data_IF_901521917643
#
_entry.id   IF_901521917643
#
_cell.length_a   1.000
_cell.length_b   1.000
_cell.length_c   1.000
_cell.angle_alpha   90.00
_cell.angle_beta   90.00
_cell.angle_gamma   90.00
#
_symmetry.space_group_name_H-M   'P 1'
#
loop_
_entity.id
_entity.type
_entity.pdbx_description
1 polymer ?
#
# COMPACT_ATOMS: atom_id res chain seq x y z
N UNK A 1 -29.61 -17.18 -0.99
CA UNK A 1 -28.57 -17.76 -0.47
C UNK A 1 -27.71 -16.34 0.76
N UNK A 2 -28.16 -16.45 1.55
CA UNK A 2 -26.78 -15.35 2.74
C UNK A 2 -25.69 -16.10 2.37
N UNK A 3 -24.34 -15.66 1.27
CA UNK A 3 -23.49 -15.94 1.35
C UNK A 3 -22.70 -16.35 2.42
N UNK A 4 -22.59 -15.52 3.90
CA UNK A 4 -22.05 -16.16 4.88
C UNK A 4 -20.34 -15.67 5.18
N UNK A 5 -19.45 -15.85 6.03
CA UNK A 5 -18.48 -15.47 6.04
C UNK A 5 -17.61 -16.51 5.39
N UNK A 6 -17.76 -17.24 4.37
CA UNK A 6 -17.04 -18.36 3.63
C UNK A 6 -15.90 -18.14 2.46
N UNK A 7 -15.03 -19.10 2.27
CA UNK A 7 -14.41 -19.10 1.32
C UNK A 7 -15.17 -19.33 -0.57
N UNK A 8 -14.06 -19.17 -1.18
CA UNK A 8 -14.59 -19.45 -2.62
C UNK A 8 -14.86 -20.96 -2.31
N UNK A 9 -14.22 -21.77 -1.68
CA UNK A 9 -13.86 -23.63 -1.68
C UNK A 9 -15.29 -23.73 -0.93
N UNK A 10 -15.67 -23.46 0.35
CA UNK A 10 -16.82 -23.56 1.11
C UNK A 10 -18.20 -23.31 0.34
N UNK A 11 -18.09 -22.39 -0.73
CA UNK A 11 -19.56 -21.30 -1.20
C UNK A 11 -19.64 -22.45 -2.55
N UNK A 12 -18.14 -22.98 -3.19
CA UNK A 12 -18.60 -24.37 -4.22
C UNK A 12 -18.96 -25.48 -3.79
N UNK A 13 -18.34 -25.82 -2.58
CA UNK A 13 -19.07 -27.31 -2.01
C UNK A 13 -20.63 -27.26 -2.16
N UNK A 14 -20.75 -26.03 -1.33
CA UNK A 14 -22.46 -25.74 -0.71
C UNK A 14 -23.11 -25.87 -2.10
N UNK A 15 -22.54 -25.25 -3.55
CA UNK A 15 -23.13 -25.11 -4.71
C UNK A 15 -23.59 -26.33 -5.33
N UNK A 16 -22.70 -27.08 -5.32
CA UNK A 16 -22.33 -29.05 -6.10
C UNK A 16 -23.29 -29.31 -5.41
N UNK A 17 -24.14 -28.80 -4.28
CA UNK A 17 -25.06 -29.84 -3.82
C UNK A 17 -26.46 -29.57 -4.58
N UNK A 18 -26.43 -28.51 -5.52
CA UNK A 18 -27.33 -28.26 -6.44
C UNK A 18 -27.35 -28.82 -7.52
N UNK A 19 -28.23 -29.73 -8.24
CA UNK A 19 -28.27 -30.23 -9.38
C UNK A 19 -27.59 -29.07 -11.05
N UNK A 20 -27.08 -29.42 -11.61
CA UNK A 20 -26.02 -29.60 -12.24
C UNK A 20 -24.88 -28.63 -12.43
N UNK A 21 -24.70 -27.94 -10.92
CA UNK A 21 -23.18 -27.18 -10.65
C UNK A 21 -22.81 -28.75 -9.39
N UNK A 22 -22.68 -29.42 -9.97
CA UNK A 22 -22.04 -30.82 -9.29
C UNK A 22 -20.66 -30.77 -9.32
N UNK A 23 -19.94 -30.28 -10.61
CA UNK A 23 -18.81 -29.86 -11.01
C UNK A 23 -18.02 -28.73 -10.90
N UNK A 24 -18.90 -27.55 -10.31
CA UNK A 24 -18.28 -26.46 -9.72
C UNK A 24 -17.03 -26.14 -8.90
N UNK A 25 -15.74 -25.76 -10.04
CA UNK A 25 -14.56 -25.72 -9.29
C UNK A 25 -14.67 -24.59 -8.69
N UNK A 26 -13.83 -24.25 -7.18
CA UNK A 26 -13.73 -23.18 -6.65
C UNK A 26 -12.86 -21.89 -7.45
N UNK A 27 -11.98 -22.40 -7.64
CA UNK A 27 -11.16 -22.22 -8.92
C UNK A 27 -11.41 -21.16 -10.09
N UNK A 28 -11.97 -21.94 -10.50
CA UNK A 28 -13.46 -21.63 -11.79
C UNK A 28 -13.97 -20.36 -11.46
N UNK A 29 -14.33 -20.13 -10.10
CA UNK A 29 -15.06 -18.28 -9.75
C UNK A 29 -14.39 -17.28 -9.64
N UNK A 30 -12.65 -18.17 -9.56
CA UNK A 30 -11.89 -16.58 -9.86
C UNK A 30 -11.69 -16.15 -11.19
N UNK A 31 -12.36 -17.61 -12.13
CA UNK A 31 -11.74 -17.04 -13.84
C UNK A 31 -12.56 -15.73 -14.37
N UNK A 32 -14.11 -15.32 -13.07
CA UNK A 32 -14.88 -14.56 -13.73
C UNK A 32 -14.72 -13.31 -13.11
N UNK A 33 -13.48 -13.02 -12.51
CA UNK A 33 -12.87 -11.70 -11.54
C UNK A 33 -11.51 -11.13 -12.37
N UNK A 34 -12.14 -9.94 -13.25
CA UNK A 34 -10.59 -9.90 -13.68
C UNK A 34 -9.42 -9.24 -12.94
N UNK A 35 -9.56 -9.00 -12.12
CA UNK A 35 -8.58 -8.76 -10.93
C UNK A 35 -7.63 -9.78 -10.57
N UNK A 36 -7.68 -11.14 -11.02
CA UNK A 36 -6.84 -12.64 -10.73
C UNK A 36 -7.19 -13.23 -12.64
N UNK A 37 -7.03 -12.17 -13.47
CA UNK A 37 -6.12 -12.54 -14.44
C UNK A 37 -5.20 -13.01 -14.62
N UNK A 38 -4.49 -14.42 -14.93
CA UNK A 38 -2.93 -14.60 -15.61
C UNK A 38 -2.60 -15.01 -14.28
N UNK A 39 -3.25 -15.26 -13.35
CA UNK A 39 -3.07 -15.90 -12.11
C UNK A 39 -3.02 -17.68 -12.02
N UNK A 40 -1.90 -18.52 -12.36
CA UNK A 40 -2.35 -20.08 -12.43
C UNK A 40 -1.74 -20.48 -10.91
N UNK A 41 -1.41 -22.29 -11.41
CA UNK A 41 -1.36 -22.54 -11.04
C UNK A 41 -2.08 -23.35 -9.03
N UNK A 42 -1.16 -23.84 -8.00
CA UNK A 42 -1.27 -24.11 -6.66
C UNK A 42 -1.74 -22.52 -6.33
N UNK A 43 -0.86 -21.84 -6.65
CA UNK A 43 -1.41 -20.43 -5.96
C UNK A 43 -2.54 -19.64 -6.02
N UNK A 44 -3.17 -20.19 -7.58
CA UNK A 44 -4.60 -19.87 -7.38
C UNK A 44 -5.73 -20.41 -6.66
N UNK A 45 -5.18 -21.51 -6.60
CA UNK A 45 -6.15 -22.70 -5.74
C UNK A 45 -5.81 -22.32 -4.40
N UNK A 46 -4.87 -21.88 -3.62
CA UNK A 46 -4.81 -21.05 -2.85
C UNK A 46 -5.46 -19.93 -1.80
N UNK A 47 -5.68 -19.09 -3.21
CA UNK A 47 -6.16 -18.20 -3.54
C UNK A 47 -7.83 -18.01 -3.12
N UNK A 48 -7.90 -19.42 -3.81
CA UNK A 48 -9.36 -19.64 -3.77
C UNK A 48 -9.83 -20.34 -2.39
N UNK A 49 -8.82 -20.71 -1.83
CA UNK A 49 -9.27 -22.13 -0.74
C UNK A 49 -9.20 -20.95 0.85
N UNK A 50 -8.59 -19.83 0.78
CA UNK A 50 -8.16 -19.01 1.75
C UNK A 50 -8.60 -17.81 1.70
N UNK A 51 -9.21 -17.44 0.56
CA UNK A 51 -9.89 -15.91 -0.04
C UNK A 51 -11.66 -16.04 1.17
N UNK A 52 -11.95 -14.95 1.98
CA UNK A 52 -12.81 -14.78 3.01
C UNK A 52 -14.32 -14.13 1.82
N UNK A 53 -14.80 -14.65 1.23
CA UNK A 53 -16.36 -13.32 0.97
C UNK A 53 -17.32 -13.38 2.11
N UNK A 54 -17.36 -11.79 1.83
CA UNK A 54 -18.07 -11.40 3.00
C UNK A 54 -19.57 -10.64 2.16
N UNK A 55 -20.27 -10.42 2.95
CA UNK A 55 -21.49 -9.69 2.29
C UNK A 55 -21.46 -8.48 3.30
N UNK A 56 -21.50 -7.13 3.17
CA UNK A 56 -22.81 -6.13 3.91
C UNK A 56 -23.81 -5.39 3.50
N UNK A 57 -24.98 -5.36 4.50
CA UNK A 57 -25.59 -4.14 4.35
C UNK A 57 -25.95 -3.15 3.68
N UNK A 58 -26.90 -2.51 3.12
CA UNK A 58 -26.67 -0.88 3.25
C UNK A 58 -26.30 -0.36 4.71
N UNK A 59 -25.28 0.67 4.34
CA UNK A 59 -25.24 1.19 6.02
C UNK A 59 -24.00 0.48 6.43
N UNK A 60 -23.77 -0.39 6.46
CA UNK A 60 -22.58 -1.60 7.37
C UNK A 60 -21.14 -1.05 6.98
N UNK A 61 -20.42 -0.75 8.11
CA UNK A 61 -19.28 -0.31 8.17
C UNK A 61 -18.36 -1.71 7.73
N UNK A 62 -17.66 -1.93 6.73
CA UNK A 62 -16.43 -2.92 6.51
C UNK A 62 -15.39 -2.89 7.34
N UNK A 63 -14.68 -1.34 7.23
CA UNK A 63 -13.69 -1.15 8.18
C UNK A 63 -13.55 0.29 8.84
N UNK A 64 -13.40 0.79 9.92
CA UNK A 64 -12.98 1.55 10.64
C UNK A 64 -11.95 2.50 10.62
N UNK A 65 -11.62 4.01 10.25
CA UNK A 65 -10.96 4.85 10.49
C UNK A 65 -10.46 4.53 12.01
N UNK A 66 -8.44 4.44 11.96
CA UNK A 66 -7.73 4.07 12.99
C UNK A 66 -7.62 2.86 13.36
N UNK A 67 -8.33 1.66 12.52
CA UNK A 67 -8.50 0.01 13.46
C UNK A 67 -6.87 -0.19 12.78
N UNK A 68 -6.41 -1.23 13.35
CA UNK A 68 -5.15 -1.58 13.34
C UNK A 68 -5.75 -2.95 12.81
N UNK A 69 -5.75 -3.34 11.44
CA UNK A 69 -6.37 -3.91 10.48
C UNK A 69 -5.34 -4.26 9.22
N UNK A 70 -5.00 -5.48 9.22
CA UNK A 70 -4.04 -5.50 7.92
C UNK A 70 -4.19 -6.88 6.85
N UNK A 71 -5.81 -6.72 6.78
CA UNK A 71 -6.82 -6.92 6.20
C UNK A 71 -6.89 -6.62 4.27
N UNK A 72 -7.04 -6.75 3.01
CA UNK A 72 -7.34 -6.28 1.68
C UNK A 72 -8.57 -6.47 1.53
N UNK A 73 -9.53 -5.90 0.37
CA UNK A 73 -10.58 -6.16 0.38
C UNK A 73 -10.62 -5.75 -1.45
N UNK A 74 -10.92 -6.46 -2.18
CA UNK A 74 -11.48 -6.43 -3.09
C UNK A 74 -13.57 -6.68 -3.92
N UNK A 75 -13.97 -5.47 -4.37
CA UNK A 75 -15.00 -5.42 -4.47
C UNK A 75 -16.03 -6.25 -5.48
N UNK A 76 -16.59 -6.97 -5.47
CA UNK A 76 -17.07 -8.06 -6.29
C UNK A 76 -18.72 -8.09 -6.97
N UNK A 77 -19.61 -7.13 -6.31
CA UNK A 77 -20.76 -6.61 -6.52
C UNK A 77 -20.82 -5.46 -5.17
N UNK A 78 -22.03 -4.30 -5.74
CA UNK A 78 -22.56 -3.49 -4.96
C UNK A 78 -21.51 -2.36 -4.92
N UNK A 79 -21.46 -1.58 -4.06
CA UNK A 79 -21.02 0.00 -4.14
C UNK A 79 -20.56 0.45 -2.32
N UNK A 80 -19.74 0.55 -2.53
CA UNK A 80 -18.79 1.56 -0.85
C UNK A 80 -18.37 3.00 -0.61
N UNK A 81 -18.50 3.64 0.00
CA UNK A 81 -18.00 5.14 0.12
C UNK A 81 -16.77 4.95 0.82
N UNK A 82 -15.66 5.06 0.16
CA UNK A 82 -14.52 5.89 1.63
C UNK A 82 -14.92 6.99 2.30
N UNK A 83 -15.00 7.26 3.43
CA UNK A 83 -14.92 8.66 4.26
C UNK A 83 -13.77 8.59 5.07
N UNK A 84 -12.61 10.13 5.35
CA UNK A 84 -12.79 10.41 6.41
C UNK A 84 -13.40 11.40 7.60
N UNK A 85 -12.57 11.38 8.80
CA UNK A 85 -13.24 11.85 10.36
C UNK A 85 -12.12 12.94 10.24
N UNK A 86 -12.00 14.04 10.06
CA UNK A 86 -11.81 15.18 10.42
C UNK A 86 -11.07 15.48 11.92
N UNK A 87 -10.04 16.14 12.73
CA UNK A 87 -9.84 16.70 13.78
C UNK A 87 -10.94 17.21 14.18
N UNK A 88 -12.14 18.32 13.84
CA UNK A 88 -13.38 18.49 14.04
C UNK A 88 -14.45 18.19 13.80
N UNK A 89 -14.02 16.71 13.72
CA UNK A 89 -15.35 15.81 13.75
C UNK A 89 -16.90 16.00 12.25
N UNK A 90 -15.90 16.29 11.41
CA UNK A 90 -16.60 16.56 10.27
C UNK A 90 -16.12 15.27 9.27
N UNK A 91 -17.17 14.49 8.69
CA UNK A 91 -16.57 13.23 7.77
C UNK A 91 -16.50 14.10 6.17
N UNK A 92 -15.49 13.70 5.88
CA UNK A 92 -15.04 14.09 4.41
C UNK A 92 -15.48 12.90 3.63
N UNK A 93 -16.63 12.96 2.43
CA UNK A 93 -16.22 11.76 1.44
C UNK A 93 -15.16 11.54 0.62
N UNK A 94 -14.13 10.59 0.68
CA UNK A 94 -13.19 11.01 -0.01
C UNK A 94 -13.31 10.14 -1.44
N UNK A 95 -13.96 8.67 -1.67
CA UNK A 95 -14.14 8.19 -2.82
C UNK A 95 -15.55 7.27 -2.95
N UNK A 96 -16.19 7.08 -3.94
CA UNK A 96 -16.94 6.11 -4.08
C UNK A 96 -16.42 4.82 -4.51
N UNK A 97 -16.31 3.30 -4.30
CA UNK A 97 -15.50 2.19 -5.28
C UNK A 97 -17.09 1.19 -5.91
N UNK A 98 -16.60 0.88 -6.32
CA UNK A 98 -17.29 0.14 -7.26
C UNK A 98 -16.81 -1.64 -7.63
N UNK A 99 -17.38 -2.52 -8.29
CA UNK A 99 -16.95 -3.89 -8.52
C UNK A 99 -16.19 -3.70 -9.49
N UNK A 100 -14.87 -4.57 -9.08
CA UNK A 100 -13.50 -4.83 -9.37
C UNK A 100 -12.90 -3.66 -8.95
N UNK A 101 -13.05 -2.79 -7.97
CA UNK A 101 -12.07 -1.62 -7.50
C UNK A 101 -12.23 -2.21 -5.94
N UNK A 102 -11.05 -2.34 -5.21
CA UNK A 102 -10.57 -2.62 -3.86
C UNK A 102 -10.01 -1.10 -2.95
N UNK A 103 -10.01 -1.69 -1.63
CA UNK A 103 -9.64 -1.03 -1.01
C UNK A 103 -8.31 -1.33 0.56
N UNK A 104 -8.13 -0.76 1.50
CA UNK A 104 -7.27 -1.49 2.40
C UNK A 104 -5.95 -2.43 2.45
N UNK A 105 -5.93 -2.02 1.09
CA UNK A 105 -3.96 -2.36 0.65
C UNK A 105 -3.15 -1.72 1.18
N UNK A 106 -3.05 -0.40 2.11
CA UNK A 106 -2.14 0.43 2.93
C UNK A 106 -2.36 -0.62 4.27
N UNK A 107 -2.84 -1.26 4.81
CA UNK A 107 -2.75 -1.94 6.44
C UNK A 107 -2.03 -3.40 5.95
N UNK A 108 -2.29 -4.34 4.90
CA UNK A 108 -1.49 -4.96 4.61
C UNK A 108 0.51 -4.86 4.23
N UNK A 109 -0.15 -3.72 3.15
CA UNK A 109 1.31 -3.28 3.17
C UNK A 109 2.53 -2.51 4.14
N UNK A 110 2.12 -1.82 4.42
CA UNK A 110 2.71 -0.52 5.02
C UNK A 110 2.30 -0.81 6.80
N UNK A 111 1.38 -1.56 7.45
CA UNK A 111 1.07 -1.38 8.53
C UNK A 111 0.48 -0.96 9.31
N UNK A 112 -0.14 0.56 8.81
CA UNK A 112 -0.77 1.25 8.88
C UNK A 112 -1.96 1.29 9.30
N UNK A 113 -2.61 1.88 10.52
CA UNK A 113 -4.11 1.71 10.69
C UNK A 113 -4.66 2.44 9.20
N UNK A 114 -6.18 1.83 9.44
CA UNK A 114 -6.83 2.44 8.40
C UNK A 114 -7.05 3.99 8.69
N UNK A 115 -6.95 4.46 7.21
CA UNK A 115 -6.82 5.50 7.17
C UNK A 115 -8.08 6.14 6.41
N UNK A 116 -9.00 5.80 6.80
CA UNK A 116 -10.66 5.79 6.39
C UNK A 116 -11.53 4.80 6.26
N UNK A 117 -12.75 5.46 7.08
CA UNK A 117 -13.98 3.83 7.46
C UNK A 117 -14.42 3.90 5.81
N UNK A 118 -14.36 2.89 6.07
CA UNK A 118 -15.70 2.15 4.62
C UNK A 118 -16.67 1.64 4.87
N UNK A 119 -17.92 2.13 4.01
CA UNK A 119 -19.05 2.00 4.69
C UNK A 119 -19.91 1.48 3.26
N UNK A 120 -20.96 0.34 3.45
CA UNK A 120 -21.72 -0.23 2.13
C UNK A 120 -22.79 0.77 2.13
N UNK A 121 -22.94 1.43 0.33
CA UNK A 121 -24.03 1.91 0.32
C UNK A 121 -25.66 0.98 -0.36
N UNK A 122 -25.26 -0.55 -0.18
CA UNK A 122 -26.25 -1.09 -0.82
C UNK A 122 -25.72 -2.29 -0.52
N UNK A 123 -26.70 -3.89 -0.94
CA UNK A 123 -25.58 -4.71 -0.54
C UNK A 123 -24.50 -5.24 -1.26
N UNK A 124 -23.14 -4.97 -0.67
CA UNK A 124 -22.19 -5.01 -0.97
C UNK A 124 -21.64 -6.84 -0.76
N UNK A 125 -20.79 -7.25 -1.90
CA UNK A 125 -19.99 -8.53 -1.57
C UNK A 125 -18.76 -7.86 -1.85
N UNK A 126 -17.75 -8.46 -0.89
CA UNK A 126 -16.22 -8.49 -0.96
C UNK A 126 -15.49 -9.53 -0.87
N UNK A 127 -14.27 -9.83 -1.48
CA UNK A 127 -13.22 -10.68 -1.19
C UNK A 127 -12.14 -10.13 -0.05
N UNK A 128 -12.21 -10.74 0.82
CA UNK A 128 -11.28 -10.66 2.03
C UNK A 128 -9.84 -11.50 1.55
N UNK A 129 -8.84 -10.99 1.66
CA UNK A 129 -7.23 -11.47 1.40
C UNK A 129 -6.79 -11.31 3.17
N UNK A 130 -6.25 -11.77 3.75
CA UNK A 130 -5.17 -11.49 5.13
C UNK A 130 -4.06 -11.36 4.50
N UNK A 131 -3.01 -10.80 5.33
CA UNK A 131 -1.84 -9.67 4.72
C UNK A 131 -1.32 -10.61 4.67
N UNK A 132 -0.92 -12.20 4.92
CA UNK A 132 0.03 -13.10 4.09
C UNK A 132 -0.13 -13.57 2.76
N UNK A 133 -1.52 -13.68 2.30
CA UNK A 133 -2.23 -13.93 1.16
C UNK A 133 -1.81 -12.94 0.30
N UNK A 134 -2.41 -11.79 0.78
CA UNK A 134 -1.97 -10.76 -0.34
C UNK A 134 -0.90 -9.93 -0.70
N UNK A 135 0.29 -10.46 0.49
CA UNK A 135 1.54 -10.37 -0.10
C UNK A 135 2.12 -11.20 -0.91
N UNK A 136 1.96 -12.75 -0.61
CA UNK A 136 1.96 -13.46 -1.42
C UNK A 136 1.53 -13.04 -3.02
N UNK A 137 0.41 -12.84 -3.53
CA UNK A 137 -0.34 -12.53 -4.37
C UNK A 137 0.50 -11.30 -5.44
N UNK A 138 1.28 -10.68 -4.74
CA UNK A 138 1.90 -9.03 -5.34
C UNK A 138 3.24 -9.98 -5.91
N UNK A 139 3.92 -11.02 -4.74
CA UNK A 139 5.21 -11.76 -5.68
C UNK A 139 4.61 -12.52 -6.35
N UNK A 140 3.60 -13.39 -6.93
CA UNK A 140 3.42 -14.06 -7.88
C UNK A 140 2.57 -13.31 -9.19
N UNK A 141 2.01 -11.98 -8.91
CA UNK A 141 1.57 -11.37 -10.22
C UNK A 141 2.48 -10.14 -9.95
N UNK A 142 2.93 -9.49 -10.78
CA UNK A 142 3.78 -8.39 -11.34
C UNK A 142 2.79 -7.69 -12.24
N UNK A 143 1.17 -7.97 -12.51
CA UNK A 143 0.46 -7.39 -13.17
C UNK A 143 -0.48 -6.73 -11.78
N UNK A 144 -0.70 -7.61 -10.61
CA UNK A 144 -1.94 -7.09 -9.57
C UNK A 144 -0.84 -6.08 -8.93
N UNK A 145 0.53 -6.48 -8.63
CA UNK A 145 1.45 -5.28 -7.90
C UNK A 145 1.29 -4.13 -8.69
N UNK A 146 1.61 -4.34 -9.84
CA UNK A 146 1.68 -2.79 -10.70
C UNK A 146 0.30 -1.90 -10.82
N UNK A 147 -0.98 -2.86 -10.35
CA UNK A 147 -2.03 -2.13 -10.46
C UNK A 147 -2.35 -1.49 -8.64
N UNK A 148 -1.77 -1.95 -7.49
CA UNK A 148 -1.80 -1.63 -6.77
C UNK A 148 -0.73 -0.99 -6.46
N UNK A 149 0.50 -0.72 -6.49
CA UNK A 149 1.19 0.41 -7.12
C UNK A 149 0.75 1.46 -7.55
N UNK A 150 0.00 1.73 -8.93
CA UNK A 150 -0.77 2.84 -9.21
C UNK A 150 -1.82 3.37 -8.42
N UNK A 151 -2.23 2.55 -7.74
CA UNK A 151 -3.71 3.29 -6.95
C UNK A 151 -3.03 3.49 -5.78
N UNK A 152 -1.72 3.08 -5.02
CA UNK A 152 -1.23 3.79 -3.91
C UNK A 152 -0.60 4.99 -4.50
N UNK A 153 -0.01 5.11 -5.94
CA UNK A 153 0.44 6.35 -6.02
C UNK A 153 -0.95 7.38 -6.63
N UNK A 154 -2.06 7.48 -6.75
CA UNK A 154 -2.67 8.08 -6.91
C UNK A 154 -3.82 8.33 -5.62
N UNK A 155 -3.92 7.42 -4.45
CA UNK A 155 -4.65 7.70 -3.20
C UNK A 155 -4.58 8.04 -2.10
N UNK A 156 -2.57 7.62 -1.87
CA UNK A 156 -2.60 7.85 -0.64
C UNK A 156 -0.78 8.07 -0.71
N UNK A 157 -0.11 8.25 -1.37
CA UNK A 157 0.99 8.85 -1.62
C UNK A 157 1.13 10.62 -1.32
N UNK A 158 -0.13 11.11 -1.55
CA UNK A 158 0.50 12.64 -1.26
C UNK A 158 0.04 12.21 -0.42
N UNK A 159 -0.77 11.61 0.80
CA UNK A 159 -1.20 12.03 2.01
C UNK A 159 0.03 11.34 3.08
N UNK A 160 1.11 10.23 2.60
CA UNK A 160 2.27 10.37 2.92
C UNK A 160 3.35 11.12 2.66
N UNK A 161 3.49 11.86 1.56
CA UNK A 161 4.09 13.21 1.35
C UNK A 161 4.06 14.00 2.66
N UNK A 162 2.91 14.12 2.44
CA UNK A 162 2.37 15.30 4.02
C UNK A 162 3.11 14.88 5.15
N UNK A 163 3.20 14.11 5.63
CA UNK A 163 3.39 13.27 6.60
C UNK A 163 5.00 13.57 7.05
N UNK A 164 6.08 13.74 5.49
CA UNK A 164 7.25 14.18 5.59
C UNK A 164 6.90 15.52 5.66
N UNK A 165 7.99 15.86 6.74
CA UNK A 165 8.41 17.21 7.64
C UNK A 165 8.76 17.80 6.19
N UNK A 166 9.67 17.57 5.26
CA UNK A 166 9.98 18.25 3.93
C UNK A 166 9.14 18.86 3.07
N UNK A 167 8.25 17.79 3.35
CA UNK A 167 7.25 18.26 2.14
C UNK A 167 5.46 18.81 2.61
N UNK A 168 5.81 18.95 4.04
CA UNK A 168 4.39 19.01 5.10
C UNK A 168 3.48 20.63 4.73
N UNK A 169 4.82 21.39 4.40
CA UNK A 169 4.69 22.79 3.57
C UNK A 169 4.36 23.11 2.36
N UNK A 170 4.20 22.08 1.46
CA UNK A 170 4.66 22.52 0.21
C UNK A 170 3.22 23.00 -0.20
N UNK A 171 3.12 23.60 -1.57
CA UNK A 171 1.34 23.96 -2.21
C UNK A 171 1.05 22.70 -2.78
N UNK A 172 -0.04 22.98 -2.71
CA UNK A 172 -0.66 21.55 -3.24
C UNK A 172 -0.74 21.31 -4.72
N UNK A 173 -0.27 22.02 -5.76
CA UNK A 173 0.15 22.04 -6.73
C UNK A 173 1.23 21.27 -7.02
N UNK A 174 2.77 21.36 -5.76
CA UNK A 174 3.73 20.93 -6.40
C UNK A 174 3.41 19.32 -5.60
N UNK A 175 2.81 19.01 -4.48
CA UNK A 175 2.97 17.84 -4.44
C UNK A 175 2.37 16.48 -5.04
N UNK A 176 0.99 17.41 -6.20
CA UNK A 176 0.85 17.03 -7.34
C UNK A 176 2.06 16.60 -8.44
N UNK A 177 2.36 17.84 -8.63
CA UNK A 177 3.88 17.43 -9.63
C UNK A 177 4.44 16.41 -9.00
N UNK A 178 4.99 16.83 -8.08
CA UNK A 178 6.30 15.69 -7.23
C UNK A 178 5.66 13.80 -6.93
N UNK A 179 4.17 13.57 -7.07
CA UNK A 179 3.31 12.77 -6.88
C UNK A 179 3.37 12.12 -8.42
N UNK A 180 3.64 12.49 -9.58
CA UNK A 180 3.94 12.16 -10.79
C UNK A 180 5.23 11.84 -11.29
N UNK A 181 6.06 12.21 -10.44
CA UNK A 181 7.35 12.02 -10.73
C UNK A 181 8.48 11.09 -9.99
N UNK A 182 7.47 10.12 -8.69
CA UNK A 182 8.10 9.62 -7.98
C UNK A 182 8.13 8.12 -8.76
N UNK A 183 9.61 7.58 -8.07
CA UNK A 183 9.78 5.79 -8.18
C UNK A 183 9.85 5.07 -7.79
N UNK A 184 8.69 3.51 -7.61
CA UNK A 184 8.58 2.98 -6.44
C UNK A 184 9.70 2.00 -6.75
N UNK A 185 10.41 1.89 -5.85
CA UNK A 185 12.15 1.06 -5.96
C UNK A 185 11.37 -0.06 -4.97
N UNK A 186 11.98 -1.71 -5.00
CA UNK A 186 12.10 -2.40 -3.95
C UNK A 186 13.39 -2.71 -3.71
N UNK A 187 13.46 -3.59 -2.68
CA UNK A 187 15.06 -4.16 -1.53
C UNK A 187 14.70 -5.20 -1.17
N UNK A 188 15.57 -5.89 -1.11
CA UNK A 188 15.60 -7.37 -0.67
C UNK A 188 16.23 -7.18 0.90
N UNK A 189 16.10 -7.73 1.72
CA UNK A 189 16.18 -7.74 3.07
C UNK A 189 18.05 -8.07 3.04
N UNK A 190 18.76 -7.10 3.93
CA UNK A 190 20.27 -7.51 4.01
C UNK A 190 20.48 -6.61 2.59
N UNK A 191 20.10 -5.84 1.57
CA UNK A 191 20.38 -4.79 0.70
C UNK A 191 21.27 -3.90 1.38
N UNK A 192 22.13 -3.15 0.97
CA UNK A 192 22.50 -1.75 1.27
C UNK A 192 21.63 -0.93 0.48
N UNK A 193 20.87 -0.14 0.68
CA UNK A 193 20.27 1.28 -0.10
C UNK A 193 21.57 2.36 -0.22
N UNK A 194 22.09 2.55 1.14
CA UNK A 194 22.65 4.06 0.63
C UNK A 194 24.02 3.19 1.19
N UNK A 195 25.41 3.68 0.52
CA UNK A 195 26.20 3.95 1.64
C UNK A 195 26.74 5.17 2.25
N UNK A 196 27.78 5.17 3.11
CA UNK A 196 28.29 6.12 4.11
C UNK A 196 29.25 6.88 2.29
N UNK A 197 29.35 8.24 2.19
CA UNK A 197 30.46 8.84 1.40
C UNK A 197 30.29 8.69 0.37
N UNK A 198 29.33 8.04 -0.46
CA UNK A 198 28.51 8.17 -1.74
C UNK A 198 27.98 9.10 -2.03
N UNK A 199 27.94 9.29 -3.73
CA UNK A 199 27.43 10.90 -3.91
C UNK A 199 25.50 10.61 -3.65
N UNK A 200 24.97 11.47 -2.99
CA UNK A 200 23.41 11.56 -3.22
C UNK A 200 22.72 12.17 -4.40
N UNK A 201 22.18 11.35 -5.22
CA UNK A 201 21.03 11.97 -5.90
C UNK A 201 20.04 11.57 -5.99
N UNK A 202 19.40 10.97 -4.36
CA UNK A 202 18.19 11.12 -4.40
C UNK A 202 17.14 11.06 -3.09
N UNK A 203 16.35 10.85 -2.31
CA UNK A 203 16.06 10.61 -1.36
C UNK A 203 14.75 9.46 -1.22
N UNK A 204 14.70 8.62 0.26
CA UNK A 204 13.51 7.42 -0.25
C UNK A 204 12.32 8.16 0.87
N UNK A 205 11.11 7.47 0.67
CA UNK A 205 10.22 7.57 1.66
C UNK A 205 9.66 5.98 1.70
N UNK A 206 9.86 5.59 2.78
CA UNK A 206 10.07 4.20 3.22
C UNK A 206 7.82 3.95 3.42
N UNK A 207 7.51 3.02 2.08
CA UNK A 207 6.52 2.75 2.14
C UNK A 207 6.00 1.31 2.81
N UNK A 208 6.89 0.43 3.01
CA UNK A 208 7.12 -0.88 3.78
C UNK A 208 8.42 -1.16 4.08
N UNK A 209 8.63 -2.00 5.20
CA UNK A 209 10.03 -2.36 6.10
C UNK A 209 10.41 -1.91 6.85
N UNK A 210 11.42 -1.93 6.83
CA UNK A 210 11.87 -1.74 7.87
C UNK A 210 13.90 -2.00 7.74
N UNK A 211 14.64 -0.44 7.97
CA UNK A 211 15.87 -0.37 7.87
C UNK A 211 16.58 0.24 8.86
N UNK A 212 18.06 -0.20 8.50
CA UNK A 212 18.95 0.11 9.88
C UNK A 212 19.92 1.70 9.37
N UNK A 213 19.64 2.71 10.12
CA UNK A 213 21.30 3.28 9.82
C UNK A 213 22.29 3.55 10.74
N UNK A 214 23.13 3.54 10.53
CA UNK A 214 24.49 3.13 10.95
C UNK A 214 25.67 4.23 10.26
N UNK A 215 26.71 3.93 10.81
CA UNK A 215 27.91 5.17 10.65
C UNK A 215 28.88 3.92 10.59
N UNK A 216 30.21 4.31 9.39
CA UNK A 216 31.79 3.86 9.86
C UNK A 216 30.86 1.93 9.01
N UNK A 217 31.75 1.51 9.27
CA UNK A 217 32.42 -0.03 8.64
C UNK A 217 31.06 -1.16 9.04
N UNK A 218 30.68 -2.38 8.00
CA UNK A 218 29.98 -3.27 8.55
C UNK A 218 30.25 -3.87 9.38
N UNK A 219 32.10 -3.98 9.81
CA UNK A 219 32.44 -4.90 10.96
C UNK A 219 32.47 -4.06 12.70
N UNK A 220 32.32 -2.13 11.86
CA UNK A 220 32.20 -1.31 13.58
C UNK A 220 31.64 -0.67 13.11
N UNK A 221 30.07 -0.67 12.88
CA UNK A 221 29.47 -0.17 12.61
C UNK A 221 28.64 0.78 14.06
N UNK A 222 28.23 2.21 14.09
CA UNK A 222 27.65 2.83 14.88
C UNK A 222 26.56 2.89 14.74
N UNK A 223 25.53 2.41 15.05
CA UNK A 223 23.66 2.16 14.99
C UNK A 223 23.66 3.68 15.51
N UNK A 224 22.65 4.57 13.88
CA UNK A 224 22.49 5.61 14.71
C UNK A 224 20.79 5.88 14.98
N UNK A 225 20.33 4.63 14.12
CA UNK A 225 18.43 4.76 14.41
C UNK A 225 18.26 3.40 13.48
N UNK A 226 17.03 3.11 13.47
CA UNK A 226 16.22 2.89 13.05
C UNK A 226 14.94 2.90 12.20
N UNK A 227 14.78 2.67 11.06
CA UNK A 227 13.55 3.68 10.49
C UNK A 227 12.14 2.42 9.79
N UNK A 228 11.49 3.09 9.54
CA UNK A 228 10.28 2.17 9.15
C UNK A 228 9.29 2.78 8.22
N UNK A 229 7.96 2.18 7.72
CA UNK A 229 6.72 2.77 7.07
C UNK A 229 6.46 4.39 7.89
N UNK A 230 6.98 5.56 6.72
CA UNK A 230 6.17 6.53 7.17
C UNK A 230 7.46 7.08 7.14
N UNK A 231 8.63 6.84 7.91
CA UNK A 231 9.73 7.91 7.69
C UNK A 231 10.44 7.51 6.21
N UNK A 232 11.51 8.23 6.22
CA UNK A 232 12.21 8.87 4.95
C UNK A 232 14.01 9.08 5.29
N UNK A 233 14.81 9.02 4.51
CA UNK A 233 16.18 8.93 5.01
C UNK A 233 16.82 9.25 3.22
N UNK A 234 18.20 9.79 3.55
CA UNK A 234 18.70 10.39 2.25
C UNK A 234 18.68 11.47 1.45
N UNK A 235 17.84 12.63 2.28
CA UNK A 235 17.58 13.61 2.26
C UNK A 235 18.74 14.88 2.48
N UNK A 236 19.69 14.34 3.92
CA UNK A 236 20.37 15.47 3.93
C UNK A 236 21.26 16.08 2.50
N UNK A 237 22.15 14.64 2.13
CA UNK A 237 22.69 15.09 0.35
C UNK A 237 21.79 15.87 -0.48
N UNK A 238 20.96 15.87 -0.54
CA UNK A 238 20.05 16.90 -1.09
C UNK A 238 19.72 18.45 -0.83
N UNK A 239 19.75 18.29 0.92
CA UNK A 239 19.17 19.54 1.05
C UNK A 239 20.97 20.44 1.58
N UNK A 240 22.03 20.02 2.01
CA UNK A 240 23.23 20.29 2.43
C UNK A 240 24.09 20.28 0.65
N UNK A 241 23.91 19.47 0.50
CA UNK A 241 24.49 19.47 -0.81
C UNK A 241 26.59 18.34 -0.73
N UNK A 242 25.41 17.89 0.12
CA UNK A 242 26.88 17.03 0.55
C UNK A 242 27.20 15.13 0.44
N UNK A 243 27.87 14.33 0.96
CA UNK A 243 27.85 13.45 0.11
C UNK A 243 26.85 12.48 1.81
N UNK A 244 26.64 11.36 1.30
CA UNK A 244 25.59 10.18 2.05
C UNK A 244 26.31 10.13 3.28
N UNK A 245 25.69 10.48 4.19
CA UNK A 245 26.29 10.84 5.39
C UNK A 245 25.73 9.41 6.71
N UNK A 246 25.75 8.47 5.96
CA UNK A 246 25.29 7.20 6.68
C UNK A 246 24.84 6.23 5.58
N UNK A 247 25.01 5.24 6.13
CA UNK A 247 24.76 4.12 5.42
C UNK A 247 23.64 3.62 5.94
N UNK A 248 22.68 2.96 4.79
CA UNK A 248 21.08 2.74 4.95
C UNK A 248 21.04 0.88 4.69
N UNK A 249 20.77 -0.42 5.62
CA UNK A 249 20.13 -1.36 5.18
C UNK A 249 18.88 -1.95 5.51
N UNK A 250 18.50 -2.66 4.19
CA UNK A 250 17.22 -3.27 4.45
C UNK A 250 17.19 -4.14 5.48
N UNK A 251 16.36 -4.08 6.54
CA UNK A 251 16.73 -5.78 7.78
C UNK A 251 15.33 -6.10 6.97
N UNK A 252 14.40 -5.46 6.45
CA UNK A 252 13.22 -6.56 5.81
C UNK A 252 13.53 -6.48 4.11
N UNK A 253 12.33 -7.06 3.57
CA UNK A 253 12.02 -6.54 2.43
C UNK A 253 11.53 -5.25 2.56
N UNK A 254 12.17 -4.12 1.66
CA UNK A 254 11.03 -2.84 1.77
C UNK A 254 11.11 -2.19 0.76
N UNK A 255 10.15 -1.91 0.47
CA UNK A 255 9.27 -0.98 -0.79
C UNK A 255 9.40 0.46 -0.35
N UNK A 256 10.12 1.45 -0.73
CA UNK A 256 9.88 3.02 -0.93
C UNK A 256 9.76 3.74 -2.14
N UNK A 257 9.24 5.10 -1.74
CA UNK A 257 9.14 6.07 -2.98
C UNK A 257 10.10 6.34 -3.26
N UNK A 258 10.88 6.59 -4.17
CA UNK A 258 12.51 7.34 -4.72
C UNK A 258 11.86 8.51 -5.21
N UNK A 259 12.87 9.62 -4.63
CA UNK A 259 12.45 11.17 -5.39
C UNK A 259 13.92 11.60 -5.83
N UNK A 260 13.81 11.84 -6.62
CA UNK A 260 15.48 12.07 -7.49
C UNK A 260 15.94 14.32 -7.11
N UNK A 261 17.12 13.89 -7.22
CA UNK A 261 17.88 15.07 -6.46
C UNK A 261 16.79 16.36 -7.26
N UNK A 262 17.05 16.02 -8.97
CA UNK A 262 16.56 16.92 -9.58
C UNK A 262 14.91 17.47 -9.56
N UNK A 263 14.17 16.39 -9.12
CA UNK A 263 12.68 16.95 -9.00
C UNK A 263 12.70 17.48 -7.92
N UNK A 264 13.05 17.11 -6.91
CA UNK A 264 13.05 17.85 -5.54
C UNK A 264 13.70 19.23 -5.28
N UNK A 265 14.70 19.59 -6.12
CA UNK A 265 15.64 20.87 -6.03
C UNK A 265 14.62 22.10 -7.08
N UNK A 266 13.71 21.18 -8.36
CA UNK A 266 12.62 22.13 -8.71
C UNK A 266 11.39 22.47 -8.24
N UNK A 267 10.96 21.53 -7.11
CA UNK A 267 10.20 21.82 -6.64
C UNK A 267 10.91 22.70 -4.84
N UNK A 268 11.67 22.65 -4.65
CA UNK A 268 12.33 23.23 -3.51
C UNK A 268 12.56 24.99 -4.11
N UNK A 269 12.77 25.21 -5.01
CA UNK A 269 13.22 26.18 -5.58
C UNK A 269 11.97 27.29 -6.31
N UNK A 270 10.88 26.78 -6.60
CA UNK A 270 9.41 27.07 -6.30
C UNK A 270 8.86 27.44 -5.12
N UNK A 271 9.32 26.75 -4.32
CA UNK A 271 8.58 27.12 -2.64
C UNK A 271 10.23 27.29 -1.95
N UNK A 272 10.51 28.00 -2.10
CA UNK A 272 11.85 28.22 -0.95
C UNK A 272 11.63 28.71 0.47
N UNK A 273 10.03 29.08 1.02
CA UNK A 273 9.90 29.50 1.77
C UNK A 273 9.30 27.75 3.43
N UNK A 274 9.33 26.76 2.06
CA UNK A 274 8.98 25.20 2.46
C UNK A 274 10.39 24.54 2.84
N UNK A 275 11.18 24.59 2.34
CA UNK A 275 12.58 23.73 2.68
C UNK A 275 13.25 24.72 3.41
N UNK A 276 13.23 24.85 4.56
CA UNK A 276 14.13 24.92 5.40
C UNK A 276 14.39 23.95 6.51
N UNK A 277 15.22 23.02 6.57
CA UNK A 277 15.86 22.19 6.92
C UNK A 277 16.58 23.02 8.47
N UNK A 278 15.49 22.90 9.60
CA UNK A 278 16.29 23.33 10.75
C UNK A 278 17.08 22.25 11.76
#
# INVERSE_FOLDING_TARGET
MEIGNKTMAQLAEELRQIPFLERLEPVRLLDQIPFFEGLEGEFRDKVASEALLLQFQDGQEVCHQGDYEETFYLILSGEVVVSTETQDHKTIQLATLKRGEFFGEMGPLSGQPRTATVTSQDRAVVLQLSKSLFLDLLRQSPTIKRQIDQKYIERSLRTHLRQVALFATLPEAAIEELSGLVELVSFKKGDVIIWEGDDGDCLYLIRSGFVKVSKGSLEREKILTYLREGSYFGEMALVRDEQRSANVVAMTDVEAVRIGKREFQEIARRSPEVIKVK
#
